data_IF_435921888815
#
_entry.id   IF_435921888815
#
_cell.length_a   1.000
_cell.length_b   1.000
_cell.length_c   1.000
_cell.angle_alpha   90.00
_cell.angle_beta   90.00
_cell.angle_gamma   90.00
#
_symmetry.space_group_name_H-M   'P 1'
#
loop_
_entity.id
_entity.type
_entity.pdbx_description
1 polymer ?
#
# COMPACT_ATOMS: atom_id res chain seq x y z
N UNK A 1 17.79 -32.45 -2.32
CA UNK A 1 16.79 -33.11 -1.11
C UNK A 1 16.18 -31.88 -0.59
N UNK A 2 14.61 -31.51 -0.84
CA UNK A 2 14.07 -30.34 -0.03
C UNK A 2 13.85 -30.34 1.21
N UNK A 3 14.58 -29.39 2.09
CA UNK A 3 14.26 -29.31 3.41
C UNK A 3 13.32 -29.69 3.77
N UNK A 4 13.15 -30.42 5.05
CA UNK A 4 11.34 -30.26 5.77
C UNK A 4 11.12 -28.70 6.40
N UNK A 5 10.64 -28.18 5.96
CA UNK A 5 10.50 -26.70 6.67
C UNK A 5 9.60 -26.94 8.12
N UNK A 6 8.82 -27.96 8.18
CA UNK A 6 7.81 -28.10 9.23
C UNK A 6 8.63 -28.50 10.19
N UNK A 7 9.49 -29.84 10.00
CA UNK A 7 10.32 -30.40 11.08
C UNK A 7 11.03 -29.22 11.38
N UNK A 8 12.22 -28.62 10.52
CA UNK A 8 12.70 -27.45 10.94
C UNK A 8 12.14 -26.59 11.72
N UNK A 9 10.63 -25.65 11.47
CA UNK A 9 9.85 -25.18 12.34
C UNK A 9 9.80 -25.47 13.46
N UNK A 10 9.28 -26.68 13.68
CA UNK A 10 9.04 -27.46 14.83
C UNK A 10 10.38 -27.72 16.00
N UNK A 11 11.26 -27.43 15.55
CA UNK A 11 12.69 -27.84 16.04
C UNK A 11 13.71 -26.67 16.05
N UNK A 12 13.01 -25.49 15.47
CA UNK A 12 14.11 -24.06 15.32
C UNK A 12 14.85 -23.86 16.50
N UNK A 13 14.88 -23.96 17.69
CA UNK A 13 16.01 -24.05 18.58
C UNK A 13 17.29 -24.69 18.65
N UNK A 14 17.06 -25.94 17.58
CA UNK A 14 18.21 -26.39 17.36
C UNK A 14 19.37 -25.56 16.48
N UNK A 15 18.94 -24.78 15.68
CA UNK A 15 19.41 -24.04 14.60
C UNK A 15 19.45 -22.64 14.37
N UNK A 16 19.02 -21.99 15.38
CA UNK A 16 18.99 -20.51 15.93
C UNK A 16 20.44 -19.96 16.51
N UNK A 17 21.42 -20.81 16.49
CA UNK A 17 22.80 -20.58 16.97
C UNK A 17 23.51 -21.13 16.20
N UNK A 18 23.26 -21.71 14.94
CA UNK A 18 23.98 -22.01 13.38
C UNK A 18 24.25 -20.80 12.71
N UNK A 19 25.40 -20.21 12.57
CA UNK A 19 25.57 -19.23 11.60
C UNK A 19 26.01 -19.41 10.09
N UNK A 20 25.94 -20.86 9.63
CA UNK A 20 25.85 -21.36 8.34
C UNK A 20 24.92 -21.83 7.90
N UNK A 21 23.62 -22.40 9.08
CA UNK A 21 22.32 -22.33 8.65
C UNK A 21 21.77 -20.58 8.42
N UNK A 22 21.57 -20.31 9.38
CA UNK A 22 21.14 -18.54 9.43
C UNK A 22 21.31 -17.73 7.80
N UNK A 23 22.82 -17.75 7.58
CA UNK A 23 23.46 -17.70 6.51
C UNK A 23 23.50 -17.90 5.15
N UNK A 24 22.86 -18.77 5.01
CA UNK A 24 22.29 -19.57 3.88
C UNK A 24 20.94 -19.64 3.50
N UNK A 25 20.06 -18.90 4.73
CA UNK A 25 18.72 -19.16 4.15
C UNK A 25 17.84 -17.68 3.61
N UNK A 26 17.84 -18.00 2.44
CA UNK A 26 16.79 -16.61 2.31
C UNK A 26 15.68 -16.20 2.77
N UNK A 27 15.34 -14.68 2.82
CA UNK A 27 14.00 -14.54 3.63
C UNK A 27 12.38 -15.09 3.37
N UNK A 28 12.45 -15.69 2.16
CA UNK A 28 11.30 -16.57 2.15
C UNK A 28 11.67 -17.90 2.72
N UNK A 29 12.80 -18.18 2.94
CA UNK A 29 12.81 -19.86 3.40
C UNK A 29 12.82 -19.23 5.20
N UNK A 30 12.89 -18.43 5.80
CA UNK A 30 13.41 -18.14 7.17
C UNK A 30 11.84 -18.09 7.50
N UNK A 31 10.68 -17.84 6.29
CA UNK A 31 9.39 -17.47 6.67
C UNK A 31 8.54 -18.17 7.04
N UNK A 32 8.52 -19.66 5.69
CA UNK A 32 8.78 -21.26 5.38
C UNK A 32 8.75 -21.93 7.17
N UNK A 33 9.58 -21.54 7.55
CA UNK A 33 10.26 -21.94 8.70
C UNK A 33 9.51 -21.66 10.35
N UNK A 34 9.57 -20.43 9.57
CA UNK A 34 8.85 -19.40 11.10
C UNK A 34 7.20 -19.47 10.95
N UNK A 35 6.74 -19.77 9.76
CA UNK A 35 5.28 -20.18 9.93
C UNK A 35 5.17 -21.28 10.90
N UNK A 36 6.00 -22.23 10.95
CA UNK A 36 5.45 -23.22 11.59
C UNK A 36 6.45 -23.63 13.26
N UNK A 37 6.91 -22.77 13.43
CA UNK A 37 7.87 -22.45 14.85
C UNK A 37 6.46 -21.57 15.87
N UNK A 38 6.94 -22.50 17.16
CA UNK A 38 6.70 -21.96 18.57
C UNK A 38 7.34 -21.38 19.04
N UNK A 39 8.17 -20.38 18.99
CA UNK A 39 9.16 -19.85 19.75
C UNK A 39 8.74 -18.71 20.66
N UNK A 40 9.63 -19.18 21.74
CA UNK A 40 9.38 -18.43 23.35
C UNK A 40 9.86 -17.07 23.12
N UNK A 41 9.77 -16.10 24.14
CA UNK A 41 10.16 -14.65 24.02
C UNK A 41 11.61 -14.61 24.53
N UNK A 42 12.83 -15.67 24.70
CA UNK A 42 13.80 -15.84 24.54
C UNK A 42 14.04 -16.56 23.09
N UNK A 43 13.64 -17.43 22.84
CA UNK A 43 13.72 -17.99 21.37
C UNK A 43 13.80 -17.01 20.41
N UNK A 44 12.48 -16.37 20.58
CA UNK A 44 12.45 -14.90 19.83
C UNK A 44 13.73 -14.37 19.59
N UNK A 45 13.89 -13.83 20.74
CA UNK A 45 14.82 -12.78 20.74
C UNK A 45 16.03 -13.40 20.47
N UNK A 46 16.97 -14.12 20.75
CA UNK A 46 17.99 -14.75 20.08
C UNK A 46 17.70 -15.06 18.51
N UNK A 47 16.75 -15.61 17.80
CA UNK A 47 16.87 -16.27 16.98
C UNK A 47 16.96 -14.31 15.47
N UNK A 48 16.21 -13.26 16.38
CA UNK A 48 15.81 -12.08 15.74
C UNK A 48 17.39 -11.55 15.40
N UNK A 49 17.78 -11.73 16.73
CA UNK A 49 19.18 -10.90 16.78
C UNK A 49 20.11 -11.09 15.81
N UNK A 50 19.92 -12.71 16.31
CA UNK A 50 21.41 -13.28 14.61
C UNK A 50 20.70 -13.05 13.45
N UNK A 51 19.86 -13.24 13.02
CA UNK A 51 19.20 -13.09 11.80
C UNK A 51 19.50 -11.92 11.09
N UNK A 52 19.39 -10.74 12.08
CA UNK A 52 19.66 -9.27 11.89
C UNK A 52 21.51 -9.17 11.29
N UNK A 53 22.67 -9.73 11.54
CA UNK A 53 23.35 -10.31 11.11
C UNK A 53 23.20 -10.20 9.68
N UNK A 54 22.34 -10.83 9.22
CA UNK A 54 22.87 -11.59 7.86
C UNK A 54 21.75 -10.84 7.01
N UNK A 55 20.65 -10.20 7.27
CA UNK A 55 19.26 -9.76 6.50
C UNK A 55 19.56 -8.02 6.78
N UNK A 56 19.06 -7.45 5.72
CA UNK A 56 18.75 -5.42 5.76
C UNK A 56 17.10 -5.97 6.51
N UNK A 57 16.64 -4.67 7.26
CA UNK A 57 15.67 -4.38 7.80
C UNK A 57 14.14 -4.23 6.70
N UNK A 58 14.29 -4.44 5.57
CA UNK A 58 12.98 -4.90 4.97
C UNK A 58 12.43 -6.30 4.99
N UNK A 59 13.86 -7.10 4.87
CA UNK A 59 13.59 -8.94 5.43
C UNK A 59 13.18 -8.94 6.84
N UNK A 60 14.11 -8.31 7.17
CA UNK A 60 13.26 -8.79 8.87
C UNK A 60 12.27 -8.20 9.33
N UNK A 61 11.72 -7.36 8.32
CA UNK A 61 10.14 -7.48 8.60
C UNK A 61 9.12 -7.84 8.42
N UNK A 62 9.41 -9.01 7.39
CA UNK A 62 8.92 -9.87 6.13
C UNK A 62 9.36 -11.00 7.25
N UNK A 63 10.33 -11.24 7.72
CA UNK A 63 10.60 -12.76 8.90
C UNK A 63 9.32 -12.08 9.90
N UNK A 64 9.59 -11.05 11.02
CA UNK A 64 8.86 -10.95 11.67
C UNK A 64 7.54 -10.93 11.66
N UNK A 65 6.83 -10.68 10.40
CA UNK A 65 5.48 -10.47 10.46
C UNK A 65 5.02 -12.68 10.01
N UNK A 66 5.86 -13.14 9.59
CA UNK A 66 5.78 -14.72 9.95
C UNK A 66 6.15 -15.47 11.50
N UNK A 67 6.53 -14.66 12.51
CA UNK A 67 6.74 -15.30 13.93
C UNK A 67 5.39 -15.07 14.41
N UNK A 68 5.28 -15.95 14.78
CA UNK A 68 3.51 -15.82 15.57
C UNK A 68 3.70 -15.18 17.34
N UNK A 69 3.74 -13.81 16.74
CA UNK A 69 4.15 -12.85 18.24
C UNK A 69 2.79 -12.89 18.51
N UNK A 70 1.78 -13.30 18.02
CA UNK A 70 0.58 -13.25 18.50
C UNK A 70 0.31 -14.52 20.11
N UNK A 71 1.44 -15.52 20.16
CA UNK A 71 1.10 -16.05 21.07
C UNK A 71 2.06 -15.45 22.34
N UNK A 72 2.37 -14.49 22.39
CA UNK A 72 3.17 -14.03 23.48
C UNK A 72 2.14 -12.95 24.17
N UNK A 73 1.19 -13.31 25.46
CA UNK A 73 0.18 -12.65 26.03
C UNK A 73 0.84 -11.91 27.39
N UNK A 74 1.80 -12.06 27.81
CA UNK A 74 2.48 -11.41 29.05
C UNK A 74 2.70 -10.09 28.81
N UNK A 75 2.73 -8.71 29.67
CA UNK A 75 3.59 -7.44 29.37
C UNK A 75 4.64 -7.95 29.23
N UNK A 76 5.59 -8.78 30.20
CA UNK A 76 6.94 -9.12 30.47
C UNK A 76 7.34 -9.91 29.22
N UNK A 77 6.60 -10.44 28.05
CA UNK A 77 7.25 -10.93 27.20
C UNK A 77 6.95 -10.40 26.09
N UNK A 78 5.72 -9.10 26.11
CA UNK A 78 5.63 -8.07 24.95
C UNK A 78 6.64 -7.45 25.46
N UNK A 79 7.06 -6.88 26.33
CA UNK A 79 8.14 -5.74 26.37
C UNK A 79 9.35 -6.40 25.87
N UNK A 80 9.69 -7.95 26.22
CA UNK A 80 11.51 -7.75 25.88
C UNK A 80 11.22 -8.51 24.21
N UNK A 81 10.62 -9.06 23.75
CA UNK A 81 10.14 -9.04 22.00
C UNK A 81 10.22 -7.80 21.35
N UNK A 82 9.74 -6.58 21.86
CA UNK A 82 9.45 -5.28 21.42
C UNK A 82 10.77 -4.63 21.84
N UNK A 83 12.22 -5.12 22.74
CA UNK A 83 12.58 -3.89 23.00
C UNK A 83 13.89 -5.24 22.35
N UNK A 84 13.45 -6.25 21.45
CA UNK A 84 14.81 -6.88 20.51
C UNK A 84 13.95 -6.50 19.52
N UNK A 85 13.30 -6.03 18.73
CA UNK A 85 12.66 -5.42 17.40
C UNK A 85 13.58 -4.16 17.27
N UNK A 86 13.22 -3.21 18.32
CA UNK A 86 13.36 -1.67 18.31
C UNK A 86 14.85 -1.79 18.26
N UNK A 87 15.86 -3.21 19.10
CA UNK A 87 17.17 -3.03 18.74
C UNK A 87 17.78 -3.23 17.54
N UNK A 88 16.82 -4.30 17.10
CA UNK A 88 16.99 -4.90 15.51
C UNK A 88 16.82 -3.72 14.38
N UNK A 89 15.40 -3.18 14.47
CA UNK A 89 15.04 -2.60 13.71
C UNK A 89 15.15 -1.21 13.14
N UNK A 90 15.36 -0.57 14.85
CA UNK A 90 15.53 0.80 15.10
C UNK A 90 13.90 1.54 15.04
N UNK A 91 12.87 0.54 15.00
CA UNK A 91 11.52 0.90 15.60
C UNK A 91 10.66 0.77 16.68
N UNK A 92 9.92 1.64 17.29
CA UNK A 92 9.53 1.22 18.20
C UNK A 92 7.95 1.39 18.14
N UNK A 93 7.99 -0.41 18.48
CA UNK A 93 6.53 -0.88 17.96
C UNK A 93 5.27 -1.54 18.69
N UNK A 94 5.90 -1.25 20.03
CA UNK A 94 4.72 -1.38 21.47
C UNK A 94 3.58 -1.25 21.26
N UNK A 95 3.21 -0.29 20.30
CA UNK A 95 1.85 0.20 19.93
C UNK A 95 0.71 -0.43 19.46
N UNK A 96 1.36 -1.17 18.07
CA UNK A 96 0.24 -1.99 17.14
C UNK A 96 0.77 -2.97 17.39
N UNK A 97 1.47 -4.12 17.93
CA UNK A 97 2.36 -5.25 17.97
C UNK A 97 0.97 -6.25 18.91
N UNK A 98 1.37 -5.47 20.28
CA UNK A 98 0.16 -5.96 21.20
C UNK A 98 -0.97 -5.08 21.30
N UNK A 99 -1.77 -5.20 20.71
CA UNK A 99 -2.95 -4.90 20.97
C UNK A 99 -3.73 -5.26 22.19
N UNK A 100 -3.03 -5.92 23.16
CA UNK A 100 -3.40 -6.79 24.49
C UNK A 100 -3.44 -5.81 25.56
N UNK A 101 -2.68 -4.41 25.79
CA UNK A 101 -1.89 -3.75 26.73
C UNK A 101 -3.02 -2.61 26.63
N UNK A 102 -3.35 -2.29 25.35
CA UNK A 102 -4.54 -0.68 25.64
C UNK A 102 -5.80 -1.22 26.34
N UNK A 103 -6.38 -2.33 26.37
CA UNK A 103 -7.41 -2.37 27.54
C UNK A 103 -7.33 -2.54 28.68
N UNK A 104 -5.89 -2.22 29.30
CA UNK A 104 -5.88 -2.69 30.56
C UNK A 104 -5.26 -1.31 31.56
N UNK A 105 -4.83 -0.19 30.90
CA UNK A 105 -4.30 0.79 31.47
C UNK A 105 -5.08 2.09 31.92
N UNK A 106 -6.56 1.54 31.46
CA UNK A 106 -7.72 2.45 32.10
C UNK A 106 -8.67 1.90 33.33
N UNK A 107 -7.90 2.04 34.78
CA UNK A 107 -8.70 1.65 35.65
C UNK A 107 -7.34 0.94 36.91
N UNK A 108 -6.91 1.86 37.36
CA UNK A 108 -6.69 2.73 38.34
C UNK A 108 -5.57 2.98 39.26
N UNK A 109 -5.24 3.96 39.75
CA UNK A 109 -3.75 4.26 40.48
C UNK A 109 -5.36 4.63 42.06
N UNK A 110 -5.48 3.90 42.39
CA UNK A 110 -5.68 4.53 43.97
C UNK A 110 -5.24 2.93 45.20
N UNK A 111 -4.15 3.49 45.70
CA UNK A 111 -4.12 2.54 46.80
C UNK A 111 -4.77 2.44 47.86
N UNK A 112 -5.59 1.24 48.46
CA UNK A 112 -5.89 0.90 49.60
C UNK A 112 -6.37 -0.95 49.82
N UNK A 113 -5.56 -1.31 50.62
CA UNK A 113 -5.72 -2.72 51.01
C UNK A 113 -6.27 -2.96 52.47
N UNK A 114 -7.18 -3.69 52.92
CA UNK A 114 -7.86 -4.77 52.62
C UNK A 114 -8.98 -5.13 52.96
N UNK A 115 -9.57 -6.21 52.41
CA UNK A 115 -10.31 -7.43 53.16
C UNK A 115 -11.45 -8.55 53.01
N UNK A 116 -11.41 -9.47 52.74
CA UNK A 116 -12.43 -10.50 52.68
C UNK A 116 -13.31 -10.66 52.08
N UNK A 117 -13.92 -12.12 51.71
CA UNK A 117 -14.91 -13.10 51.05
C UNK A 117 -16.12 -12.55 50.45
N UNK A 118 -16.44 -13.22 49.31
CA UNK A 118 -17.56 -14.09 49.43
C UNK A 118 -17.75 -14.69 47.59
N UNK A 119 -18.22 -16.11 47.80
CA UNK A 119 -18.62 -17.32 46.78
C UNK A 119 -18.97 -16.63 45.38
N UNK A 120 -18.59 -17.65 45.10
CA UNK A 120 -18.88 -17.39 43.11
C UNK A 120 -20.12 -17.53 42.35
N UNK A 121 -20.91 -16.33 42.14
CA UNK A 121 -21.82 -16.29 40.97
C UNK A 121 -21.44 -16.73 39.30
N UNK A 122 -21.87 -17.96 38.73
CA UNK A 122 -22.06 -18.23 37.78
C UNK A 122 -22.27 -17.05 36.92
N UNK A 123 -21.09 -17.11 36.18
CA UNK A 123 -21.46 -15.23 35.05
C UNK A 123 -21.70 -16.26 33.63
N UNK A 124 -23.08 -15.97 32.96
CA UNK A 124 -23.36 -16.52 31.49
C UNK A 124 -22.44 -15.51 30.43
N UNK A 125 -21.13 -16.39 30.16
CA UNK A 125 -20.72 -15.14 28.85
C UNK A 125 -21.32 -15.84 27.62
N UNK A 126 -21.82 -14.29 27.32
CA UNK A 126 -22.52 -14.32 25.70
C UNK A 126 -21.15 -15.06 24.80
N UNK A 127 -21.78 -16.39 24.03
CA UNK A 127 -21.09 -16.87 22.95
C UNK A 127 -20.58 -16.09 22.01
N UNK A 128 -19.31 -15.65 21.85
CA UNK A 128 -18.98 -14.91 20.74
C UNK A 128 -18.93 -16.11 19.14
N UNK A 129 -19.44 -16.60 18.95
CA UNK A 129 -19.86 -17.37 17.26
C UNK A 129 -19.09 -16.19 16.58
N UNK A 130 -18.21 -17.10 16.36
CA UNK A 130 -17.19 -16.67 14.91
C UNK A 130 -17.26 -17.51 13.80
N UNK A 131 -17.29 -17.13 12.43
CA UNK A 131 -17.49 -17.84 11.12
C UNK A 131 -17.06 -17.53 9.84
N UNK A 132 -17.38 -17.87 8.62
CA UNK A 132 -16.69 -17.62 7.47
C UNK A 132 -17.46 -16.56 6.47
N UNK A 133 -17.08 -15.49 6.40
CA UNK A 133 -17.34 -15.12 4.73
C UNK A 133 -16.79 -15.15 4.15
N UNK A 134 -17.47 -14.71 2.95
CA UNK A 134 -16.76 -15.03 1.21
C UNK A 134 -16.93 -12.75 1.06
N UNK A 135 -15.81 -13.11 -0.08
CA UNK A 135 -15.20 -11.36 -0.44
C UNK A 135 -15.21 -11.42 -2.13
N UNK A 136 -15.76 -11.78 -2.82
CA UNK A 136 -15.98 -11.97 -4.15
C UNK A 136 -15.73 -10.58 -4.79
N UNK A 137 -14.48 -10.70 -5.61
CA UNK A 137 -13.58 -9.63 -6.36
C UNK A 137 -14.45 -9.46 -7.66
N UNK A 138 -14.08 -8.02 -8.57
CA UNK A 138 -14.68 -7.99 -9.69
C UNK A 138 -14.29 -9.18 -10.99
N UNK A 139 -12.88 -9.64 -10.51
CA UNK A 139 -12.94 -11.06 -11.52
C UNK A 139 -13.12 -12.38 -11.37
N UNK A 140 -14.25 -12.03 -10.43
CA UNK A 140 -14.60 -13.58 -9.89
C UNK A 140 -14.46 -14.14 -8.21
N UNK A 141 -13.16 -13.84 -7.97
CA UNK A 141 -12.22 -14.78 -7.47
C UNK A 141 -13.19 -14.80 -6.11
N UNK A 142 -13.31 -15.55 -5.16
CA UNK A 142 -13.86 -15.41 -3.79
C UNK A 142 -12.65 -16.02 -2.79
N UNK A 143 -12.67 -14.14 -2.31
CA UNK A 143 -11.63 -14.46 -0.80
C UNK A 143 -12.07 -14.42 0.55
N UNK A 144 -11.85 -15.80 1.29
CA UNK A 144 -12.13 -16.45 2.28
C UNK A 144 -11.95 -15.72 3.27
N UNK A 145 -12.72 -14.34 4.39
CA UNK A 145 -12.55 -14.47 5.70
C UNK A 145 -12.81 -15.49 6.87
N UNK A 146 -12.46 -16.00 7.17
CA UNK A 146 -12.23 -16.72 8.60
C UNK A 146 -12.42 -16.42 10.00
N UNK A 147 -13.30 -17.16 10.83
CA UNK A 147 -13.33 -16.80 12.45
C UNK A 147 -13.68 -15.35 12.64
N UNK A 148 -14.59 -14.90 11.65
CA UNK A 148 -14.55 -13.72 11.81
C UNK A 148 -16.57 -13.37 12.86
N UNK A 149 -16.34 -12.28 13.56
CA UNK A 149 -17.75 -11.90 14.23
C UNK A 149 -18.55 -11.38 13.50
N UNK A 150 -19.91 -11.40 13.26
CA UNK A 150 -21.18 -10.11 12.49
C UNK A 150 -21.02 -9.03 13.40
N UNK A 151 -20.66 -8.89 14.70
CA UNK A 151 -20.76 -7.66 15.27
C UNK A 151 -19.56 -7.02 14.98
N UNK A 152 -18.35 -7.36 14.31
CA UNK A 152 -17.43 -6.65 14.29
C UNK A 152 -17.98 -5.67 12.94
N UNK A 153 -16.91 -3.95 12.99
CA UNK A 153 -17.32 -3.29 12.43
C UNK A 153 -17.07 -3.80 10.47
N UNK A 154 -17.67 -2.94 9.40
CA UNK A 154 -16.67 -3.04 8.21
C UNK A 154 -15.62 -2.68 8.36
N UNK A 155 -14.86 -1.64 8.90
CA UNK A 155 -13.52 -1.50 9.22
C UNK A 155 -12.82 -2.53 9.65
N UNK A 156 -13.46 -3.72 10.83
CA UNK A 156 -12.37 -4.79 10.86
C UNK A 156 -12.19 -5.49 9.67
N UNK A 157 -13.07 -5.87 8.69
CA UNK A 157 -13.37 -6.68 7.77
C UNK A 157 -12.80 -6.31 6.80
N UNK A 158 -12.60 -4.84 6.42
CA UNK A 158 -11.47 -4.23 5.73
C UNK A 158 -9.82 -4.48 5.87
N UNK A 159 -10.04 -4.58 6.92
CA UNK A 159 -9.16 -4.92 8.09
C UNK A 159 -8.38 -6.60 7.38
N UNK A 160 -8.83 -7.14 7.77
CA UNK A 160 -8.67 -8.50 7.49
C UNK A 160 -8.76 -8.91 5.81
N UNK A 161 -9.07 -8.11 4.53
CA UNK A 161 -8.91 -8.11 3.67
C UNK A 161 -7.37 -7.61 3.03
N UNK A 162 -7.25 -6.66 4.10
CA UNK A 162 -5.65 -5.51 4.03
C UNK A 162 -4.96 -6.97 4.24
N UNK A 163 -5.05 -7.55 5.09
CA UNK A 163 -4.15 -8.85 6.05
C UNK A 163 -4.01 -9.93 5.42
N UNK A 164 -5.01 -10.22 4.38
CA UNK A 164 -5.21 -11.18 3.62
C UNK A 164 -4.73 -11.23 2.10
N UNK A 165 -5.34 -10.22 1.52
CA UNK A 165 -4.80 -9.95 0.39
C UNK A 165 -4.10 -8.76 -0.43
N UNK A 166 -3.43 -7.88 0.83
CA UNK A 166 -2.51 -6.41 0.62
C UNK A 166 -3.45 -5.26 0.49
N UNK A 167 -4.74 -5.41 -0.05
CA UNK A 167 -5.33 -4.21 -0.36
C UNK A 167 -5.50 -3.49 0.98
N UNK A 168 -5.54 -1.85 0.88
CA UNK A 168 -5.23 -1.11 1.71
C UNK A 168 -7.02 -0.83 2.13
N UNK A 169 -7.29 -0.51 3.15
CA UNK A 169 -8.98 -0.49 3.68
C UNK A 169 -9.53 0.67 3.27
N UNK A 170 -8.66 1.29 2.82
CA UNK A 170 -9.49 3.01 2.20
C UNK A 170 -9.30 2.62 0.98
N UNK A 171 -8.87 1.51 0.27
CA UNK A 171 -8.78 1.16 -1.33
C UNK A 171 -10.02 -0.21 -1.32
N UNK A 172 -10.88 -0.54 -0.22
CA UNK A 172 -11.45 -1.11 -0.43
C UNK A 172 -13.02 -0.62 -0.37
N UNK A 173 -13.98 -0.88 -1.53
CA UNK A 173 -15.16 -0.57 -1.63
C UNK A 173 -16.18 -2.04 -1.62
N UNK A 174 -16.39 -2.20 -0.33
CA UNK A 174 -17.35 -3.35 0.25
C UNK A 174 -19.14 -3.56 -0.04
N UNK A 175 -19.22 -4.05 -1.03
CA UNK A 175 -21.14 -3.68 -1.39
C UNK A 175 -21.60 -5.21 -1.04
N UNK A 176 -22.99 -4.62 -0.29
CA UNK A 176 -23.94 -5.76 -0.50
C UNK A 176 -25.80 -5.72 -0.76
N UNK A 177 -25.82 -6.53 -1.44
CA UNK A 177 -27.20 -6.64 -1.89
C UNK A 177 -27.61 -4.61 -2.87
N UNK A 178 -26.71 -4.61 -3.14
CA UNK A 178 -26.35 -3.26 -4.02
C UNK A 178 -25.71 -1.92 -2.82
N UNK A 179 -25.97 -2.27 -1.86
CA UNK A 179 -25.59 -1.09 -0.80
C UNK A 179 -23.84 -1.26 -0.49
N UNK A 180 -23.28 0.53 -0.81
CA UNK A 180 -22.07 0.47 -0.20
C UNK A 180 -21.95 0.41 1.20
N UNK A 181 -21.18 -0.28 2.03
CA UNK A 181 -20.94 -0.44 3.15
C UNK A 181 -20.03 0.12 3.96
N UNK A 182 -20.50 0.82 4.68
CA UNK A 182 -20.31 2.31 5.77
C UNK A 182 -19.31 1.72 7.32
N UNK A 183 -17.53 2.37 7.18
CA UNK A 183 -16.96 1.98 7.98
C UNK A 183 -17.30 1.19 9.72
N UNK A 184 -18.22 2.04 9.99
CA UNK A 184 -18.69 2.59 11.63
C UNK A 184 -19.93 1.70 11.90
N UNK A 185 -20.64 0.97 10.64
CA UNK A 185 -21.28 0.08 11.09
C UNK A 185 -21.10 -1.02 11.14
N UNK A 186 -21.69 -2.17 11.46
CA UNK A 186 -21.54 -3.93 12.05
C UNK A 186 -22.07 -4.50 10.50
N UNK A 187 -21.04 -5.79 10.76
CA UNK A 187 -21.43 -6.55 9.59
C UNK A 187 -23.17 -6.99 9.56
N UNK A 188 -23.69 -7.46 10.85
CA UNK A 188 -25.29 -7.37 11.31
C UNK A 188 -26.30 -6.35 11.03
N UNK A 189 -25.59 -5.12 10.97
CA UNK A 189 -26.71 -4.08 10.39
C UNK A 189 -27.29 -4.05 9.09
N UNK A 190 -26.15 -4.44 8.47
CA UNK A 190 -26.42 -4.84 6.72
C UNK A 190 -27.35 -5.99 7.20
N UNK A 191 -27.78 -7.02 7.79
CA UNK A 191 -28.16 -8.37 7.71
C UNK A 191 -27.23 -9.44 6.73
N UNK A 192 -26.01 -9.49 6.95
CA UNK A 192 -24.95 -10.20 6.73
C UNK A 192 -24.98 -11.30 7.09
N UNK A 193 -24.56 -12.34 7.11
CA UNK A 193 -25.01 -14.00 7.45
C UNK A 193 -23.93 -14.77 7.18
N UNK A 194 -23.35 -15.60 8.26
CA UNK A 194 -22.12 -16.30 7.77
C UNK A 194 -22.17 -17.40 6.60
N UNK A 195 -21.44 -17.51 5.66
CA UNK A 195 -21.42 -17.49 4.60
C UNK A 195 -22.20 -16.67 3.14
N UNK A 196 -22.11 -15.61 3.62
CA UNK A 196 -22.84 -14.59 3.07
C UNK A 196 -21.60 -14.00 2.08
N UNK A 197 -21.88 -13.61 1.01
CA UNK A 197 -20.93 -12.83 0.03
C UNK A 197 -20.88 -11.62 -0.32
N UNK A 198 -19.80 -10.76 0.16
CA UNK A 198 -20.09 -9.34 0.34
C UNK A 198 -19.26 -8.94 -1.14
N UNK A 199 -19.35 -7.92 -1.74
CA UNK A 199 -18.26 -7.80 -3.12
C UNK A 199 -17.69 -6.80 -2.97
N UNK A 200 -16.42 -7.02 -3.47
CA UNK A 200 -14.90 -5.73 -3.14
C UNK A 200 -14.86 -5.54 -4.58
N UNK A 201 -15.08 -4.24 -4.43
CA UNK A 201 -14.25 -3.25 -5.43
C UNK A 201 -13.48 -2.53 -4.82
N UNK A 202 -12.45 -2.07 -5.70
CA UNK A 202 -11.11 -1.49 -5.40
C UNK A 202 -11.29 -0.34 -5.66
N UNK A 203 -11.36 0.81 -4.46
CA UNK A 203 -11.16 2.55 -4.56
C UNK A 203 -9.89 2.57 -5.33
N UNK A 204 -10.19 3.26 -6.78
CA UNK A 204 -8.80 3.76 -7.42
C UNK A 204 -7.96 4.96 -6.16
N UNK A 205 -7.31 4.60 -5.48
CA UNK A 205 -6.32 5.49 -5.16
C UNK A 205 -4.77 5.13 -5.22
N UNK A 206 -4.82 4.58 -6.32
CA UNK A 206 -3.70 4.11 -7.02
C UNK A 206 -3.11 5.57 -8.07
N UNK A 207 -1.54 6.54 -7.76
CA UNK A 207 -1.46 7.26 -8.65
C UNK A 207 -2.45 6.77 -10.59
N UNK A 208 -2.19 8.11 -11.47
CA UNK A 208 -2.71 8.21 -12.56
C UNK A 208 -1.13 8.24 -13.53
N UNK A 209 -0.23 7.77 -14.13
CA UNK A 209 1.00 7.81 -14.95
C UNK A 209 0.38 7.19 -15.78
N UNK A 210 0.16 8.42 -16.91
CA UNK A 210 -0.33 8.03 -18.36
C UNK A 210 0.43 8.48 -19.31
N UNK A 211 0.95 7.46 -20.55
CA UNK A 211 2.16 7.52 -21.56
C UNK A 211 1.21 8.09 -22.57
N UNK A 212 1.69 9.05 -23.13
CA UNK A 212 1.16 9.60 -24.64
C UNK A 212 2.18 9.67 -25.48
N UNK A 213 2.38 9.40 -26.81
CA UNK A 213 3.19 9.15 -27.97
C UNK A 213 3.04 10.10 -28.35
N UNK A 214 3.92 11.24 -29.21
CA UNK A 214 3.62 12.11 -30.36
C UNK A 214 4.21 12.16 -31.29
N UNK A 215 4.52 10.77 -32.42
CA UNK A 215 5.72 11.15 -33.34
C UNK A 215 5.12 12.03 -34.30
N UNK A 216 6.43 12.09 -35.03
CA UNK A 216 6.14 12.99 -36.59
C UNK A 216 5.24 11.96 -37.75
N UNK A 217 5.51 10.67 -37.57
CA UNK A 217 5.09 9.79 -38.60
C UNK A 217 4.41 8.77 -37.93
N UNK A 218 4.22 7.56 -38.51
CA UNK A 218 3.48 6.46 -37.69
C UNK A 218 5.18 5.62 -37.66
N UNK A 219 5.03 5.56 -36.21
CA UNK A 219 6.37 4.57 -35.76
C UNK A 219 5.82 3.54 -35.41
N UNK A 220 6.74 2.08 -35.48
CA UNK A 220 6.65 1.25 -33.97
C UNK A 220 7.73 1.65 -33.09
N UNK A 221 7.53 1.57 -31.56
CA UNK A 221 7.85 2.20 -30.59
C UNK A 221 7.99 1.38 -29.34
N UNK A 222 9.27 1.13 -28.79
CA UNK A 222 9.13 0.40 -27.54
C UNK A 222 9.06 1.27 -26.41
N UNK A 223 8.62 1.11 -25.30
CA UNK A 223 8.08 1.76 -24.36
C UNK A 223 9.06 1.06 -22.90
N UNK A 224 9.74 1.31 -22.08
CA UNK A 224 9.87 0.17 -20.78
C UNK A 224 10.11 1.75 -19.84
N UNK A 225 9.15 0.93 -18.61
CA UNK A 225 9.20 1.45 -17.58
C UNK A 225 9.91 0.94 -16.54
N UNK A 226 10.27 1.22 -15.27
CA UNK A 226 11.00 0.30 -14.39
C UNK A 226 10.65 1.16 -13.33
N UNK A 227 10.10 0.74 -12.13
CA UNK A 227 10.16 1.13 -10.39
C UNK A 227 11.44 0.61 -9.86
N UNK A 228 11.90 1.54 -8.86
CA UNK A 228 13.31 1.55 -8.57
C UNK A 228 13.26 0.92 -7.26
N UNK A 229 12.20 1.29 -6.55
CA UNK A 229 11.62 0.47 -4.93
C UNK A 229 10.34 0.29 -5.55
N UNK A 230 9.68 -0.97 -5.87
CA UNK A 230 8.27 -0.99 -5.27
C UNK A 230 8.70 -2.05 -6.56
N UNK A 231 6.81 -2.70 -6.78
CA UNK A 231 6.30 -3.34 -8.07
C UNK A 231 5.41 -2.41 -8.39
N UNK A 232 5.17 -2.84 -10.01
CA UNK A 232 3.67 -3.14 -10.60
C UNK A 232 2.73 -2.65 -9.96
N UNK A 233 1.60 -1.91 -9.47
CA UNK A 233 -0.08 -2.56 -8.76
C UNK A 233 -0.69 -2.94 -10.22
N UNK A 234 -0.59 -2.51 -11.27
CA UNK A 234 -1.66 -2.66 -12.25
C UNK A 234 -0.88 -2.12 -13.67
N UNK A 235 -1.03 -2.20 -15.10
CA UNK A 235 -0.45 -1.64 -16.53
C UNK A 235 -1.40 -2.43 -17.12
N UNK A 236 -1.83 -1.70 -18.51
CA UNK A 236 -2.46 -1.10 -19.18
C UNK A 236 -1.99 -1.00 -20.51
N UNK A 237 -1.99 -1.55 -21.50
CA UNK A 237 -2.22 -2.45 -21.67
C UNK A 237 -0.91 -4.06 -20.84
N UNK A 238 -1.32 -5.02 -20.83
CA UNK A 238 -0.36 -5.96 -20.57
C UNK A 238 0.72 -5.68 -21.34
N UNK A 239 2.34 -6.01 -20.87
CA UNK A 239 3.24 -5.68 -21.14
C UNK A 239 3.26 -6.73 -22.59
N UNK A 240 4.61 -6.71 -22.65
CA UNK A 240 4.82 -7.70 -24.00
C UNK A 240 6.48 -8.25 -23.53
N UNK A 241 6.98 -7.73 -22.89
CA UNK A 241 8.43 -8.59 -22.53
C UNK A 241 8.86 -7.63 -20.88
N UNK A 242 9.15 -8.03 -19.76
CA UNK A 242 10.12 -7.22 -19.20
C UNK A 242 9.80 -5.87 -18.95
N UNK A 243 8.54 -5.87 -18.41
CA UNK A 243 8.42 -4.06 -18.44
C UNK A 243 8.07 -3.15 -19.75
N UNK A 244 8.18 -3.48 -20.81
CA UNK A 244 8.30 -2.77 -22.07
C UNK A 244 6.43 -3.44 -22.58
N UNK A 245 6.20 -2.16 -23.67
CA UNK A 245 5.09 -2.35 -24.51
C UNK A 245 5.94 -2.65 -25.79
N UNK A 246 5.15 -3.16 -26.91
CA UNK A 246 5.58 -3.34 -28.48
C UNK A 246 4.81 -2.49 -29.10
N UNK A 247 4.77 -1.34 -29.29
CA UNK A 247 3.35 -0.39 -29.95
C UNK A 247 3.46 0.41 -31.22
N UNK A 248 2.58 0.39 -31.80
CA UNK A 248 2.44 1.30 -32.75
C UNK A 248 2.22 2.83 -32.86
N UNK A 249 2.83 4.15 -32.77
CA UNK A 249 2.12 5.09 -32.85
C UNK A 249 2.19 6.01 -33.72
N UNK A 250 1.08 6.65 -33.77
CA UNK A 250 0.74 7.85 -34.66
C UNK A 250 0.47 8.81 -34.31
N UNK A 251 1.05 9.90 -35.31
CA UNK A 251 1.28 11.35 -35.17
C UNK A 251 -0.09 11.94 -34.36
N UNK A 252 -1.73 11.76 -34.35
CA UNK A 252 -2.73 11.58 -33.95
C UNK A 252 -2.45 11.29 -32.26
N UNK A 253 -2.11 10.87 -31.82
CA UNK A 253 -1.32 10.50 -30.70
C UNK A 253 -2.27 8.79 -30.44
N UNK A 254 -2.75 8.62 -31.37
CA UNK A 254 -3.37 7.32 -31.16
C UNK A 254 -2.36 6.36 -31.08
N UNK A 255 -1.84 4.95 -30.47
CA UNK A 255 -1.08 3.94 -30.06
C UNK A 255 -1.86 2.80 -30.49
N UNK A 256 -1.23 1.17 -31.12
CA UNK A 256 -1.78 0.34 -31.51
C UNK A 256 -1.10 -0.45 -30.60
N UNK A 257 -1.46 -1.50 -30.18
CA UNK A 257 -0.92 -2.30 -29.43
C UNK A 257 -1.88 -3.72 -29.71
N UNK A 258 -1.27 -4.78 -30.00
CA UNK A 258 -1.65 -5.97 -30.47
C UNK A 258 -2.88 -5.88 -31.28
N UNK A 259 -3.02 -5.11 -31.98
CA UNK A 259 -4.35 -4.61 -33.01
C UNK A 259 -5.28 -3.92 -32.60
N UNK A 260 -5.27 -3.88 -31.34
CA UNK A 260 -6.30 -2.64 -30.53
C UNK A 260 -5.61 -0.97 -30.38
N UNK A 261 -6.39 -0.16 -30.67
CA UNK A 261 -6.08 1.03 -30.82
C UNK A 261 -6.41 1.64 -29.27
N UNK A 262 -5.84 2.60 -29.35
CA UNK A 262 -6.20 3.27 -27.88
C UNK A 262 -5.24 4.35 -27.46
N UNK A 263 -5.43 5.39 -26.63
CA UNK A 263 -4.85 6.47 -26.71
C UNK A 263 -3.49 7.01 -25.90
N UNK A 264 -3.21 5.85 -24.75
CA UNK A 264 -2.52 6.28 -24.07
C UNK A 264 -1.82 4.82 -23.47
N UNK A 265 -0.31 5.06 -22.94
CA UNK A 265 -0.38 3.27 -22.00
C UNK A 265 -0.28 3.81 -20.61
N UNK A 266 -0.65 2.61 -19.75
CA UNK A 266 -0.70 3.26 -18.38
C UNK A 266 -0.33 2.12 -17.24
N UNK A 267 0.59 2.27 -16.48
CA UNK A 267 1.06 2.15 -15.34
C UNK A 267 0.83 2.13 -13.77
N UNK A 268 0.97 1.69 -12.69
CA UNK A 268 0.63 2.55 -11.52
C UNK A 268 1.57 1.58 -10.23
N UNK A 269 2.38 1.95 -9.25
CA UNK A 269 2.55 1.43 -8.36
C UNK A 269 1.44 1.55 -7.01
N UNK A 270 1.88 1.21 -5.86
CA UNK A 270 1.36 0.59 -4.54
C UNK A 270 2.21 2.28 -3.85
N UNK A 271 2.89 2.26 -4.25
CA UNK A 271 3.80 3.66 -3.19
C UNK A 271 4.74 4.04 -3.83
N UNK A 272 4.98 5.43 -3.71
CA UNK A 272 6.45 6.32 -4.33
C UNK A 272 6.82 6.78 -3.07
N UNK A 273 8.25 6.06 -2.75
CA UNK A 273 8.85 6.24 -1.38
C UNK A 273 9.54 7.51 -2.46
N UNK A 274 10.06 8.40 -0.81
CA UNK A 274 11.19 9.97 -1.47
C UNK A 274 10.38 10.86 -2.27
N UNK A 275 9.07 11.26 -1.83
CA UNK A 275 7.97 12.20 -2.67
C UNK A 275 8.56 13.63 -1.98
N UNK A 276 9.28 14.45 -2.55
CA UNK A 276 9.84 15.68 -2.28
C UNK A 276 8.70 16.55 -2.04
N UNK A 277 8.80 16.88 -0.86
CA UNK A 277 7.33 17.92 -0.49
C UNK A 277 8.21 19.58 0.04
N UNK A 278 9.03 19.88 -0.04
CA UNK A 278 9.66 20.92 0.11
C UNK A 278 9.37 22.19 -0.59
N UNK A 279 8.90 22.20 -1.61
CA UNK A 279 8.55 22.96 -2.66
C UNK A 279 7.47 22.97 -3.17
N UNK A 280 6.61 23.63 -3.55
CA UNK A 280 5.00 23.31 -4.17
C UNK A 280 4.27 25.11 -3.87
N UNK A 281 2.99 24.54 -3.61
CA UNK A 281 1.56 25.69 -3.81
C UNK A 281 1.18 24.75 -2.66
N UNK A 282 0.81 25.79 -2.24
CA UNK A 282 -0.84 25.42 -1.10
C UNK A 282 -2.10 26.34 -1.64
N UNK A 283 -2.70 25.34 -2.17
CA UNK A 283 -4.19 26.16 -2.22
C UNK A 283 -5.75 25.56 -1.47
N UNK A 284 -6.95 25.88 -1.74
CA UNK A 284 -7.54 24.95 -1.41
C UNK A 284 -8.88 23.98 -2.30
N UNK A 285 -9.16 23.24 -1.95
CA UNK A 285 -9.55 22.14 -2.40
C UNK A 285 -10.34 22.18 -3.54
N UNK A 286 -11.33 23.35 -3.34
CA UNK A 286 -11.99 23.78 -4.63
C UNK A 286 -11.65 24.80 -5.58
N UNK A 287 -10.58 25.08 -5.49
CA UNK A 287 -9.30 25.72 -6.59
C UNK A 287 -8.60 24.87 -7.69
N UNK A 288 -8.80 23.17 -7.17
CA UNK A 288 -7.65 22.33 -7.83
C UNK A 288 -8.26 22.53 -9.20
N UNK A 289 -9.28 22.79 -10.07
CA UNK A 289 -9.23 22.61 -11.15
C UNK A 289 -9.09 23.66 -11.77
N UNK A 290 -9.05 25.33 -11.45
CA UNK A 290 -8.69 26.10 -12.34
C UNK A 290 -7.17 26.33 -12.16
N UNK A 291 -6.37 25.49 -10.77
CA UNK A 291 -5.09 25.79 -10.38
C UNK A 291 -4.41 25.01 -11.38
N UNK A 292 -4.69 23.59 -11.78
CA UNK A 292 -4.25 22.61 -12.91
C UNK A 292 -3.75 23.08 -14.33
N UNK A 293 -5.45 23.57 -14.37
CA UNK A 293 -5.61 24.13 -15.87
C UNK A 293 -4.45 25.40 -15.87
N UNK A 294 -4.26 25.91 -15.46
CA UNK A 294 -3.62 27.13 -15.41
C UNK A 294 -2.30 26.57 -15.47
N UNK A 295 -1.51 25.57 -14.37
CA UNK A 295 -0.09 25.24 -14.11
C UNK A 295 0.03 24.38 -15.75
N UNK A 296 -0.89 23.79 -15.84
CA UNK A 296 -0.27 22.32 -17.43
C UNK A 296 -0.29 23.20 -18.16
N UNK A 297 -1.49 24.25 -18.66
CA UNK A 297 -1.68 25.24 -19.93
C UNK A 297 -0.13 25.56 -20.06
N UNK A 298 0.40 26.48 -19.11
CA UNK A 298 2.21 27.17 -18.55
C UNK A 298 3.16 26.27 -19.23
N UNK A 299 3.00 25.27 -18.81
CA UNK A 299 4.24 23.72 -18.56
C UNK A 299 3.95 23.60 -19.91
N UNK A 300 2.62 24.04 -21.13
CA UNK A 300 2.70 23.34 -22.72
C UNK A 300 2.33 22.43 -22.73
N UNK A 301 1.36 21.22 -21.96
CA UNK A 301 0.54 20.64 -22.34
C UNK A 301 -1.09 21.03 -22.70
N UNK A 302 -1.47 19.89 -23.62
CA UNK A 302 -2.23 20.43 -24.76
C UNK A 302 -3.74 20.20 -23.95
N UNK A 303 -4.82 20.58 -24.59
CA UNK A 303 -6.60 20.51 -24.05
C UNK A 303 -6.91 19.01 -24.02
N UNK A 304 -6.48 18.06 -24.49
CA UNK A 304 -6.64 17.02 -24.84
C UNK A 304 -6.23 16.49 -22.98
N UNK A 305 -4.55 16.29 -22.82
CA UNK A 305 -3.66 16.09 -21.73
C UNK A 305 -4.36 16.34 -20.55
N UNK A 306 -4.79 18.21 -20.79
CA UNK A 306 -5.40 18.51 -19.08
C UNK A 306 -7.03 18.15 -19.45
N UNK A 307 -7.59 17.65 -20.41
CA UNK A 307 -9.24 17.16 -19.78
C UNK A 307 -8.95 16.06 -18.96
N UNK A 308 -7.98 14.92 -19.64
CA UNK A 308 -7.91 13.48 -18.60
C UNK A 308 -7.28 13.78 -17.72
N UNK A 309 -6.37 14.66 -17.45
CA UNK A 309 -5.94 14.79 -15.94
C UNK A 309 -6.82 15.59 -15.50
N UNK A 310 -8.00 16.62 -15.34
CA UNK A 310 -8.87 17.27 -14.76
C UNK A 310 -9.69 16.07 -14.29
N UNK A 311 -10.32 15.61 -15.54
CA UNK A 311 -11.36 14.77 -15.29
C UNK A 311 -10.72 13.52 -14.32
N UNK A 312 -9.85 13.48 -14.36
CA UNK A 312 -9.54 12.11 -13.05
C UNK A 312 -8.95 12.91 -11.31
N UNK A 313 -8.01 13.93 -11.28
CA UNK A 313 -7.88 14.11 -10.09
C UNK A 313 -8.64 15.74 -9.86
N UNK A 314 -9.04 16.04 -10.56
CA UNK A 314 -10.18 17.68 -9.73
C UNK A 314 -11.45 16.61 -9.15
N UNK A 315 -12.16 15.87 -9.15
CA UNK A 315 -13.36 15.33 -8.30
C UNK A 315 -12.47 14.54 -6.92
N UNK A 316 -11.53 13.70 -7.26
CA UNK A 316 -10.58 13.31 -6.21
C UNK A 316 -10.05 13.83 -4.90
N UNK A 317 -9.71 15.72 -5.52
CA UNK A 317 -8.89 16.93 -4.90
C UNK A 317 -9.76 17.63 -4.60
N UNK A 318 -11.03 18.11 -5.24
CA UNK A 318 -11.91 19.18 -4.74
C UNK A 318 -12.49 18.99 -3.75
N UNK A 319 -12.60 17.79 -3.14
CA UNK A 319 -13.22 17.64 -1.85
C UNK A 319 -12.16 18.30 -0.20
N UNK A 320 -11.26 18.28 -0.28
CA UNK A 320 -10.40 18.70 0.89
C UNK A 320 -10.10 20.00 0.93
N UNK A 321 -9.99 20.49 2.15
CA UNK A 321 -10.41 21.89 2.58
C UNK A 321 -9.06 22.85 2.26
N UNK A 322 -7.65 22.27 2.19
CA UNK A 322 -6.56 22.79 1.71
C UNK A 322 -5.56 21.59 0.82
N UNK A 323 -4.79 21.93 0.39
CA UNK A 323 -3.94 20.68 -0.51
C UNK A 323 -2.74 21.59 -0.87
N UNK A 324 -1.82 20.76 -0.73
CA UNK A 324 -0.53 20.79 -0.70
C UNK A 324 0.13 20.07 -1.57
N UNK A 325 0.07 20.92 -2.80
CA UNK A 325 0.70 20.42 -4.31
C UNK A 325 2.40 20.50 -4.68
N UNK A 326 2.96 19.11 -4.83
CA UNK A 326 4.45 19.32 -4.57
C UNK A 326 4.40 18.71 -6.19
N UNK A 327 4.96 19.13 -7.30
CA UNK A 327 5.73 18.65 -8.22
C UNK A 327 7.41 17.71 -8.32
N UNK A 328 7.29 16.65 -9.03
CA UNK A 328 8.01 15.58 -8.42
C UNK A 328 9.48 15.67 -9.76
N UNK A 329 8.97 15.99 -11.12
CA UNK A 329 9.95 16.09 -11.82
C UNK A 329 11.10 15.56 -11.96
N UNK A 330 12.41 15.84 -11.96
CA UNK A 330 13.56 14.87 -11.77
C UNK A 330 13.66 13.64 -10.38
N UNK A 331 12.75 13.80 -9.30
CA UNK A 331 12.87 13.27 -8.60
C UNK A 331 11.77 11.93 -8.80
N UNK A 332 10.83 12.04 -9.70
CA UNK A 332 9.75 11.16 -10.12
C UNK A 332 11.08 10.33 -11.22
N UNK A 333 11.74 10.62 -12.34
CA UNK A 333 12.92 10.26 -13.20
C UNK A 333 13.31 9.50 -12.52
N UNK A 334 14.30 9.56 -11.33
CA UNK A 334 14.74 8.73 -10.63
C UNK A 334 14.18 7.94 -9.70
N UNK A 335 12.54 7.97 -9.13
CA UNK A 335 11.94 7.28 -8.80
C UNK A 335 11.48 5.74 -9.58
N UNK A 336 11.12 6.62 -10.98
CA UNK A 336 10.44 5.53 -12.28
C UNK A 336 11.20 6.22 -13.54
N UNK A 337 12.01 5.43 -13.61
CA UNK A 337 12.86 6.07 -14.92
C UNK A 337 12.19 5.16 -16.05
N UNK A 338 12.24 6.28 -17.41
CA UNK A 338 11.36 5.82 -18.80
C UNK A 338 12.19 5.27 -19.86
N UNK A 339 12.38 4.84 -20.51
CA UNK A 339 13.42 4.59 -21.68
C UNK A 339 12.33 4.14 -22.91
N UNK A 340 12.23 4.82 -24.46
CA UNK A 340 11.57 4.99 -25.17
C UNK A 340 12.39 4.57 -26.74
N UNK A 341 11.98 3.42 -27.48
CA UNK A 341 12.93 3.59 -28.21
C UNK A 341 11.75 3.29 -29.77
N UNK A 342 12.00 4.48 -31.23
CA UNK A 342 13.49 5.15 -31.29
C UNK A 342 13.44 6.34 -29.80
N UNK A 343 14.32 7.03 -29.70
CA UNK A 343 14.92 7.89 -28.63
C UNK A 343 13.73 9.00 -29.28
N UNK A 344 13.13 10.06 -28.24
CA UNK A 344 12.18 11.08 -28.25
C UNK A 344 13.32 12.53 -28.27
N UNK A 345 12.73 12.94 -29.21
CA UNK A 345 13.46 14.63 -28.63
C UNK A 345 13.14 15.05 -27.31
N UNK A 346 11.42 14.46 -26.76
CA UNK A 346 11.28 15.29 -25.78
C UNK A 346 10.83 14.25 -24.88
N UNK A 347 11.07 13.89 -23.86
CA UNK A 347 10.16 13.00 -22.33
C UNK A 347 9.92 14.37 -21.32
N UNK A 348 8.47 14.21 -21.97
CA UNK A 348 8.21 15.50 -20.73
C UNK A 348 7.48 14.84 -19.53
N UNK A 349 7.52 14.86 -18.44
CA UNK A 349 6.81 13.94 -17.52
C UNK A 349 6.58 15.31 -16.14
N UNK A 350 4.97 14.95 -16.40
CA UNK A 350 4.26 15.72 -15.00
C UNK A 350 3.78 14.84 -13.92
N UNK A 351 4.63 14.57 -12.71
CA UNK A 351 3.84 13.56 -11.59
C UNK A 351 3.81 15.07 -10.43
N UNK A 352 2.56 14.60 -9.47
CA UNK A 352 2.20 15.77 -8.96
C UNK A 352 2.38 15.08 -7.39
N UNK A 353 3.00 15.37 -5.98
CA UNK A 353 2.53 14.57 -4.72
C UNK A 353 1.48 15.69 -3.95
N UNK A 354 -0.18 15.10 -4.02
CA UNK A 354 -0.89 15.99 -3.01
C UNK A 354 -1.02 15.28 -1.54
N UNK A 355 -0.60 16.54 -1.12
CA UNK A 355 -0.77 16.13 0.59
C UNK A 355 -1.87 17.03 0.88
N UNK A 356 -3.83 16.67 1.20
CA UNK A 356 -4.30 17.13 1.84
C UNK A 356 -4.35 17.80 3.12
N UNK A 357 -4.84 19.00 3.78
CA UNK A 357 -4.33 19.54 5.09
C UNK A 357 -5.76 19.97 5.41
N UNK A 358 -5.65 20.48 6.98
CA UNK A 358 -6.73 20.71 7.61
C UNK A 358 -6.77 22.54 7.41
N UNK A 359 -5.82 23.07 7.10
CA UNK A 359 -5.12 24.27 7.73
C UNK A 359 -4.17 24.74 6.29
N UNK A 360 -4.22 25.76 6.02
CA UNK A 360 -3.34 26.26 4.77
C UNK A 360 -1.92 26.25 5.51
N UNK A 361 -0.88 26.05 4.24
CA UNK A 361 0.64 26.21 5.03
C UNK A 361 1.39 27.10 3.92
N UNK A 362 2.87 27.93 4.82
CA UNK A 362 3.34 28.59 3.66
C UNK A 362 4.45 27.38 3.12
N UNK A 363 4.35 27.64 1.96
CA UNK A 363 5.58 26.78 1.36
C UNK A 363 6.40 27.46 0.04
N UNK A 364 7.80 27.47 0.01
CA UNK A 364 8.31 27.96 -0.85
C UNK A 364 7.83 27.40 -2.62
N UNK A 365 7.08 28.44 -2.95
CA UNK A 365 6.61 28.38 -4.80
C UNK A 365 8.09 27.62 -5.78
N UNK A 366 7.33 26.26 -6.05
CA UNK A 366 7.62 25.73 -6.90
C UNK A 366 8.37 26.75 -8.48
N UNK A 367 9.41 27.05 -8.92
CA UNK A 367 9.30 27.27 -10.37
C UNK A 367 8.99 25.69 -11.35
N UNK A 368 7.77 26.01 -12.18
CA UNK A 368 7.68 24.98 -13.23
C UNK A 368 8.42 25.06 -14.76
N UNK A 369 8.94 24.21 -15.49
CA UNK A 369 9.14 23.89 -16.41
C UNK A 369 8.05 24.46 -17.52
N UNK A 370 8.71 24.81 -18.50
CA UNK A 370 7.59 24.77 -20.05
C UNK A 370 8.29 24.00 -21.12
N UNK A 371 7.32 22.81 -21.16
CA UNK A 371 8.14 21.70 -22.26
C UNK A 371 8.06 22.15 -23.36
N UNK A 372 9.16 21.63 -24.30
CA UNK A 372 9.42 21.66 -25.52
C UNK A 372 8.05 20.52 -26.39
N UNK A 373 8.29 20.56 -27.22
CA UNK A 373 6.90 19.35 -28.27
C UNK A 373 7.54 19.51 -29.66
N UNK A 374 9.25 19.96 -29.94
CA UNK A 374 9.48 19.51 -31.49
C UNK A 374 9.77 18.10 -31.63
N UNK A 375 9.62 17.75 -32.95
CA UNK A 375 10.33 16.65 -33.07
C UNK A 375 8.72 15.22 -32.37
N UNK A 376 9.55 13.96 -32.18
CA UNK A 376 8.96 12.97 -31.55
C UNK A 376 8.95 13.59 -30.10
N UNK A 377 7.46 13.29 -29.18
CA UNK A 377 7.06 13.81 -27.91
C UNK A 377 6.79 12.88 -27.00
N UNK A 378 7.15 12.39 -26.09
CA UNK A 378 6.44 11.42 -25.06
C UNK A 378 5.99 12.25 -24.08
N UNK A 379 4.69 12.55 -23.77
CA UNK A 379 4.00 13.20 -22.35
C UNK A 379 3.93 12.20 -21.51
N UNK A 380 4.12 12.25 -20.39
CA UNK A 380 3.50 11.42 -18.98
C UNK A 380 3.10 12.32 -18.22
N UNK A 381 1.72 11.87 -17.69
CA UNK A 381 0.99 12.70 -16.43
C UNK A 381 0.44 11.83 -15.39
N UNK A 382 1.03 11.88 -13.85
CA UNK A 382 -0.09 11.39 -13.13
C UNK A 382 0.43 12.28 -11.76
N UNK A 383 0.03 11.44 -10.75
CA UNK A 383 0.30 11.88 -9.51
C UNK A 383 -0.16 11.31 -8.30
N UNK A 384 -0.20 11.63 -6.77
CA UNK A 384 -0.29 10.79 -6.05
C UNK A 384 -0.88 11.43 -4.69
N UNK A 385 -1.99 10.80 -4.21
CA UNK A 385 -2.93 11.88 -2.76
C UNK A 385 -2.12 10.98 -1.55
N UNK A 386 -1.32 11.86 -1.04
CA UNK A 386 0.13 11.74 0.53
C UNK A 386 -1.02 10.95 1.55
N UNK A 387 -0.97 9.75 1.81
CA UNK A 387 -2.04 10.14 2.86
C UNK A 387 -0.79 10.14 4.25
N UNK A 388 -0.98 10.45 5.26
CA UNK A 388 -0.11 11.06 6.33
C UNK A 388 -0.20 9.49 7.29
N UNK A 389 0.77 9.03 7.13
CA UNK A 389 1.99 7.79 7.46
C UNK A 389 3.27 7.90 6.70
N UNK A 390 3.89 9.13 6.86
CA UNK A 390 5.35 8.86 6.94
C UNK A 390 5.59 8.88 8.40
#
# INVERSE_FOLDING_TARGET
MELDWEEIGADISKYMDNDEFLAARTPQQMCKILNNAKLSPCEFTTLFTNLSRYHGKANMLMMLLCARTNEFTTKEQAIEVSDTISSVLGIRLLDSVFSVFKNNLSQTDVRVLPQENEKPRIHHYPCIRKGRLYVKTLTGLHIVITDFDLNNKVEDLKNSIQDREGIPPDQQRLIYNGMELEDKKTLRNYGIRYGGTIHLVLRLRGAKPVIYLYPKEEIKAKVNIKINDGDFSFVYPSFDEKNTWNIKALPSGEIIHRGKKMRYLFWETLFYPNLKLDRGFCIKGKESVSFFEERLKSMNLNDTEICDFITYWGPKLCGYKYIKICFQFENFDEMCPMNVEPKPDNINRVFFAALPLDNPCDIEPQELPVFKRDGFTVIEWGGTIVTEKL
#
